data_IF_375355057719
#
_entry.id   IF_375355057719
#
_cell.length_a   1.000
_cell.length_b   1.000
_cell.length_c   1.000
_cell.angle_alpha   90.00
_cell.angle_beta   90.00
_cell.angle_gamma   90.00
#
_symmetry.space_group_name_H-M   'P 1'
#
loop_
_entity.id
_entity.type
_entity.pdbx_description
1 polymer ?
#
# COMPACT_ATOMS: atom_id res chain seq x y z
N UNK A 1 -6.00 -9.93 13.22
CA UNK A 1 -5.20 -9.04 14.29
C UNK A 1 -5.76 -9.86 15.88
N UNK A 2 -5.74 -9.28 16.68
CA UNK A 2 -5.89 -9.78 17.98
C UNK A 2 -6.12 -8.21 18.73
N UNK A 3 -7.21 -8.37 19.87
CA UNK A 3 -7.46 -7.45 20.75
C UNK A 3 -6.06 -7.52 21.96
N UNK A 4 -5.38 -6.04 22.02
CA UNK A 4 -4.19 -5.87 22.81
C UNK A 4 -4.88 -4.87 24.11
N UNK A 5 -6.14 -4.27 23.91
CA UNK A 5 -6.30 -3.39 25.08
C UNK A 5 -7.87 -3.40 24.82
N UNK A 6 -7.89 -3.95 26.40
CA UNK A 6 -9.47 -4.20 27.21
C UNK A 6 -10.52 -3.29 27.15
N UNK A 7 -9.97 -2.10 26.92
CA UNK A 7 -10.38 -0.88 27.11
C UNK A 7 -10.79 -0.37 25.82
N UNK A 8 -10.51 -0.93 24.52
CA UNK A 8 -10.63 -0.52 23.15
C UNK A 8 -12.39 -0.19 23.10
N UNK A 9 -13.57 -1.54 23.58
CA UNK A 9 -14.60 -1.39 23.32
C UNK A 9 -15.27 0.06 24.12
N UNK A 10 -14.80 0.34 25.25
CA UNK A 10 -15.05 1.22 26.66
C UNK A 10 -15.14 2.80 25.63
N UNK A 11 -13.71 2.47 25.04
CA UNK A 11 -13.14 3.86 24.45
C UNK A 11 -14.06 4.46 23.03
N UNK A 12 -14.22 3.31 22.11
CA UNK A 12 -15.14 3.74 20.86
C UNK A 12 -16.74 3.51 21.60
N UNK A 13 -16.80 3.34 22.76
CA UNK A 13 -18.63 3.80 23.45
C UNK A 13 -18.78 5.16 23.71
N UNK A 14 -17.49 5.79 24.26
CA UNK A 14 -17.44 7.13 24.63
C UNK A 14 -17.78 8.08 22.77
N UNK A 15 -16.90 7.41 21.77
CA UNK A 15 -17.56 8.10 20.26
C UNK A 15 -19.38 8.38 20.13
N UNK A 16 -19.56 7.20 20.00
CA UNK A 16 -20.82 6.75 19.53
C UNK A 16 -21.70 6.67 20.76
N UNK A 17 -21.82 7.49 22.23
CA UNK A 17 -22.52 7.67 23.34
C UNK A 17 -22.33 9.29 23.03
N UNK A 18 -21.58 10.32 22.56
CA UNK A 18 -21.54 11.32 22.57
C UNK A 18 -23.10 11.77 22.62
N UNK A 19 -23.30 12.93 22.85
CA UNK A 19 -24.44 13.50 23.17
C UNK A 19 -24.85 14.19 22.13
N UNK A 20 -23.77 15.38 21.43
CA UNK A 20 -23.61 16.12 20.92
C UNK A 20 -23.57 15.66 19.04
N UNK A 21 -22.32 14.40 18.61
CA UNK A 21 -21.31 14.29 18.01
C UNK A 21 -21.70 12.95 17.65
N UNK A 22 -22.28 11.87 18.34
CA UNK A 22 -22.35 10.78 18.71
C UNK A 22 -22.91 10.20 17.28
N UNK A 23 -24.36 10.53 16.95
CA UNK A 23 -25.24 10.09 16.10
C UNK A 23 -24.77 10.62 14.98
N UNK A 24 -23.39 11.27 14.38
CA UNK A 24 -23.02 11.25 12.99
C UNK A 24 -21.90 10.14 12.38
N UNK A 25 -21.70 9.57 13.89
CA UNK A 25 -20.35 8.71 13.93
C UNK A 25 -21.03 7.30 13.37
N UNK A 26 -20.80 7.05 12.01
CA UNK A 26 -21.50 5.82 11.27
C UNK A 26 -19.75 4.66 12.00
N UNK A 27 -18.29 5.20 12.02
CA UNK A 27 -17.59 3.72 12.58
C UNK A 27 -16.42 4.84 13.08
N UNK A 28 -15.53 3.99 14.05
CA UNK A 28 -14.64 4.11 14.50
C UNK A 28 -13.43 3.07 14.09
N UNK A 29 -12.06 3.93 13.57
CA UNK A 29 -10.85 2.91 12.89
C UNK A 29 -9.80 3.45 13.76
N UNK A 30 -9.06 2.14 14.75
CA UNK A 30 -7.98 2.19 15.03
C UNK A 30 -6.86 1.87 14.22
N UNK A 31 -5.54 2.23 14.48
CA UNK A 31 -4.52 2.04 13.73
C UNK A 31 -4.14 0.31 13.58
N UNK A 32 -3.65 -0.32 12.44
CA UNK A 32 -2.85 -1.42 12.33
C UNK A 32 -1.67 -1.22 12.90
N UNK A 33 -1.39 -2.13 14.04
CA UNK A 33 0.05 -2.21 14.64
C UNK A 33 0.49 -3.94 14.81
N UNK A 34 1.76 -3.79 14.64
CA UNK A 34 2.23 -5.19 14.30
C UNK A 34 3.29 -5.56 15.41
N UNK A 35 3.44 -7.00 15.78
CA UNK A 35 4.55 -7.36 16.72
C UNK A 35 5.16 -8.03 16.28
N UNK A 36 5.73 -8.36 14.97
CA UNK A 36 6.62 -9.33 14.42
C UNK A 36 7.58 -8.15 13.31
N UNK A 37 7.22 -6.83 14.15
CA UNK A 37 7.92 -5.62 13.00
C UNK A 37 9.89 -6.25 13.65
N UNK A 38 10.56 -6.10 12.51
CA UNK A 38 12.28 -6.05 12.61
C UNK A 38 12.45 -4.75 13.23
N UNK A 39 13.68 -4.39 13.53
CA UNK A 39 14.17 -2.92 14.22
C UNK A 39 13.84 -2.22 12.91
N UNK A 40 14.72 -2.20 11.93
CA UNK A 40 14.61 -1.71 10.70
C UNK A 40 13.80 -1.68 9.62
N UNK A 41 12.64 -2.60 9.53
CA UNK A 41 11.26 -2.92 9.50
C UNK A 41 12.00 -2.76 7.71
N UNK A 42 12.34 -4.56 7.83
CA UNK A 42 12.83 -4.61 6.22
C UNK A 42 11.87 -4.61 5.22
N UNK A 43 11.08 -4.39 5.27
CA UNK A 43 9.71 -4.62 3.83
C UNK A 43 8.73 -3.39 4.23
N UNK A 44 9.15 -2.13 5.14
CA UNK A 44 8.69 -1.24 5.46
C UNK A 44 6.91 -1.76 5.32
N UNK A 45 6.70 -2.05 6.75
CA UNK A 45 5.25 -2.88 7.49
C UNK A 45 4.58 -2.11 8.32
N UNK A 46 5.71 -1.46 8.79
CA UNK A 46 4.92 -0.72 9.91
C UNK A 46 3.68 0.13 9.91
N UNK A 47 3.93 0.99 8.80
CA UNK A 47 3.07 2.06 8.80
C UNK A 47 2.65 3.15 9.63
N UNK A 48 3.81 3.45 10.20
CA UNK A 48 3.60 4.44 10.84
C UNK A 48 3.46 5.90 10.30
N UNK A 49 4.01 5.76 9.10
CA UNK A 49 3.65 7.28 9.20
C UNK A 49 2.09 7.64 8.09
N UNK A 50 1.57 6.75 7.94
CA UNK A 50 0.13 6.50 7.37
C UNK A 50 -0.46 6.75 8.92
N UNK A 51 -0.47 5.45 9.50
CA UNK A 51 -1.25 5.99 11.56
C UNK A 51 -0.84 7.06 11.55
N UNK A 52 0.11 7.78 12.31
CA UNK A 52 0.70 9.09 12.70
C UNK A 52 0.08 10.27 12.00
N UNK A 53 0.53 10.17 10.38
CA UNK A 53 0.09 11.16 10.40
C UNK A 53 -0.56 11.65 9.16
N UNK A 54 -0.90 10.12 8.39
CA UNK A 54 -2.19 10.60 7.16
C UNK A 54 -3.67 10.74 7.82
N UNK A 55 -3.86 9.23 8.14
CA UNK A 55 -4.85 8.90 9.16
C UNK A 55 -5.80 9.94 9.92
N UNK A 56 -4.33 10.52 10.72
CA UNK A 56 -4.36 11.63 11.90
C UNK A 56 -5.11 13.38 10.79
N UNK A 57 -4.41 13.33 9.89
CA UNK A 57 -4.47 14.71 9.50
C UNK A 57 -5.99 14.41 8.20
N UNK A 58 -6.91 12.75 7.84
CA UNK A 58 -8.16 12.37 7.54
C UNK A 58 -8.79 12.60 8.65
N UNK A 59 -8.77 13.14 9.52
CA UNK A 59 -9.94 12.58 11.05
C UNK A 59 -10.44 14.19 10.54
N UNK A 60 -10.26 15.14 10.23
CA UNK A 60 -10.83 16.26 10.53
C UNK A 60 -11.79 16.82 9.29
N UNK A 61 -11.68 16.39 8.26
CA UNK A 61 -12.19 16.12 7.34
C UNK A 61 -13.58 15.64 6.52
N UNK A 62 -13.76 14.41 7.94
CA UNK A 62 -15.04 13.39 7.53
C UNK A 62 -14.16 12.02 7.85
N UNK A 63 -13.22 11.75 8.18
CA UNK A 63 -12.57 10.54 8.94
C UNK A 63 -12.06 9.72 7.92
N UNK A 64 -11.05 8.83 8.86
CA UNK A 64 -10.42 7.78 7.69
C UNK A 64 -11.19 7.18 7.12
N UNK A 65 -10.51 6.31 6.00
CA UNK A 65 -10.93 5.39 5.22
C UNK A 65 -11.10 3.97 6.14
N UNK A 66 -11.91 3.22 6.21
CA UNK A 66 -12.18 1.81 6.61
C UNK A 66 -11.06 0.94 6.15
N UNK A 67 -10.50 0.73 6.60
CA UNK A 67 -8.84 -0.72 6.40
C UNK A 67 -8.75 -1.92 6.76
N UNK A 68 -10.18 -2.06 6.87
CA UNK A 68 -10.42 -3.68 7.26
C UNK A 68 -10.33 -4.36 8.34
N UNK A 69 -9.70 -3.88 9.25
CA UNK A 69 -9.46 -4.43 10.87
C UNK A 69 -9.40 -3.21 11.96
N UNK A 70 -9.71 -3.79 13.50
CA UNK A 70 -9.57 -2.57 14.63
C UNK A 70 -10.74 -1.91 13.71
N UNK A 71 -11.92 -1.78 13.44
CA UNK A 71 -13.09 -0.85 13.38
C UNK A 71 -14.55 -1.45 14.04
N UNK A 72 -15.02 -0.39 14.37
CA UNK A 72 -16.46 -0.30 14.93
C UNK A 72 -16.94 0.14 14.21
N UNK A 73 -18.19 -0.62 13.65
CA UNK A 73 -19.39 0.19 12.75
C UNK A 73 -20.65 0.11 13.70
N UNK A 74 -21.66 1.35 13.34
CA UNK A 74 -22.96 1.34 13.84
C UNK A 74 -23.59 0.65 13.26
N UNK A 75 -24.14 -0.17 13.39
CA UNK A 75 -25.06 -1.21 12.69
C UNK A 75 -25.94 -1.23 11.27
N UNK A 76 -26.41 0.31 11.83
CA UNK A 76 -26.93 1.10 10.48
C UNK A 76 -26.51 1.43 9.44
N UNK A 77 -24.98 1.63 9.66
CA UNK A 77 -24.35 1.69 8.49
C UNK A 77 -24.39 0.72 7.61
N UNK A 78 -24.28 -0.16 8.22
CA UNK A 78 -23.40 -1.35 7.65
C UNK A 78 -25.49 -2.15 6.72
N UNK A 79 -26.20 -1.33 7.30
CA UNK A 79 -27.59 -1.90 6.85
C UNK A 79 -27.99 -0.85 5.37
N UNK A 80 -27.15 -0.07 5.58
CA UNK A 80 -27.60 1.06 4.12
C UNK A 80 -28.04 2.01 4.62
N UNK A 81 -27.92 2.75 6.00
CA UNK A 81 -28.88 4.08 6.22
C UNK A 81 -28.34 5.14 6.00
N UNK A 82 -28.98 6.29 5.31
CA UNK A 82 -28.61 7.10 5.29
C UNK A 82 -28.51 8.44 6.27
N UNK A 83 -27.11 8.58 6.79
CA UNK A 83 -27.46 9.39 7.89
C UNK A 83 -27.96 10.85 7.46
N UNK A 84 -29.05 11.44 8.14
CA UNK A 84 -29.47 12.95 8.04
C UNK A 84 -29.46 13.70 9.31
N UNK A 85 -28.61 14.85 9.27
CA UNK A 85 -28.65 15.99 10.47
C UNK A 85 -29.70 16.01 10.98
N UNK A 86 -29.27 15.82 12.71
CA UNK A 86 -30.57 16.02 13.59
C UNK A 86 -31.68 14.84 13.69
N UNK A 87 -31.42 13.21 12.65
CA UNK A 87 -31.64 12.48 13.32
C UNK A 87 -30.75 12.18 14.09
N UNK A 88 -31.51 11.45 15.68
CA UNK A 88 -31.16 10.22 16.19
C UNK A 88 -30.81 9.11 15.73
N UNK A 89 -29.58 8.71 16.50
CA UNK A 89 -29.52 7.21 15.61
C UNK A 89 -30.49 6.09 16.46
N UNK A 90 -30.96 5.35 15.54
CA UNK A 90 -32.36 4.58 16.02
C UNK A 90 -31.74 3.55 16.84
N UNK A 91 -30.67 3.30 16.93
CA UNK A 91 -29.73 2.05 17.81
C UNK A 91 -29.87 2.82 19.24
N UNK A 92 -30.53 3.78 19.50
CA UNK A 92 -31.17 4.24 21.39
C UNK A 92 -32.38 4.13 21.21
N UNK A 93 -33.66 4.13 20.24
CA UNK A 93 -34.40 4.38 19.98
C UNK A 93 -34.81 2.26 19.39
N UNK A 94 -34.04 1.64 19.50
CA UNK A 94 -34.09 -0.06 20.13
C UNK A 94 -35.09 0.30 21.43
N UNK A 95 -36.33 0.94 21.02
CA UNK A 95 -37.45 1.09 21.93
C UNK A 95 -38.55 -0.34 22.13
N UNK A 96 -37.84 -1.30 22.76
CA UNK A 96 -38.27 -2.06 23.28
C UNK A 96 -39.01 -3.60 22.15
N UNK A 97 -37.95 -3.88 21.22
CA UNK A 97 -38.32 -5.13 20.79
C UNK A 97 -38.52 -6.33 21.61
N UNK A 98 -39.36 -6.43 22.23
CA UNK A 98 -40.00 -7.59 22.98
C UNK A 98 -38.56 -8.40 23.07
N UNK A 99 -37.88 -8.50 24.06
CA UNK A 99 -36.69 -8.88 24.25
C UNK A 99 -37.13 -10.35 24.03
N UNK A 100 -36.52 -10.84 22.85
CA UNK A 100 -37.02 -12.12 21.79
C UNK A 100 -36.55 -13.54 23.49
N UNK A 101 -37.82 -13.54 24.35
CA UNK A 101 -37.86 -14.48 25.20
C UNK A 101 -37.71 -16.05 24.23
N UNK A 102 -37.68 -16.14 23.28
CA UNK A 102 -37.30 -17.46 22.74
C UNK A 102 -36.31 -18.23 22.75
N UNK A 103 -36.66 -19.37 22.86
CA UNK A 103 -35.58 -20.47 23.40
C UNK A 103 -33.81 -20.29 22.45
N UNK A 104 -32.99 -20.48 23.02
CA UNK A 104 -32.18 -20.85 22.36
C UNK A 104 -31.97 -21.94 21.05
N UNK A 105 -32.65 -22.90 21.18
CA UNK A 105 -33.26 -23.22 20.04
C UNK A 105 -34.26 -23.19 19.45
N UNK A 106 -34.83 -22.03 19.49
CA UNK A 106 -36.07 -21.74 18.23
C UNK A 106 -35.11 -20.55 17.84
N UNK A 107 -34.19 -19.53 18.29
CA UNK A 107 -33.10 -18.78 17.38
C UNK A 107 -32.22 -19.34 16.61
N UNK A 108 -31.63 -20.59 17.00
CA UNK A 108 -31.38 -21.19 16.22
C UNK A 108 -31.72 -21.66 15.10
N UNK A 109 -33.41 -22.52 14.83
CA UNK A 109 -33.39 -22.88 13.86
C UNK A 109 -34.15 -21.63 13.33
N UNK A 110 -34.17 -20.30 13.52
CA UNK A 110 -35.06 -19.36 12.95
C UNK A 110 -33.24 -18.49 12.30
N UNK A 111 -32.43 -18.67 13.21
CA UNK A 111 -31.08 -18.70 11.92
C UNK A 111 -30.67 -18.68 10.96
N UNK A 112 -31.10 -20.11 11.17
CA UNK A 112 -30.21 -21.43 9.87
C UNK A 112 -30.68 -20.69 8.39
N UNK A 113 -31.72 -19.78 7.98
CA UNK A 113 -32.02 -20.15 6.78
C UNK A 113 -31.27 -18.66 6.40
N UNK A 114 -31.04 -17.84 7.11
CA UNK A 114 -30.40 -16.50 6.96
C UNK A 114 -28.84 -16.33 6.62
N UNK A 115 -28.10 -18.36 6.97
CA UNK A 115 -26.78 -18.40 6.99
C UNK A 115 -27.00 -19.55 5.45
N UNK A 116 -28.44 -19.72 4.50
CA UNK A 116 -28.08 -20.24 3.66
C UNK A 116 -27.54 -19.93 2.62
N UNK A 117 -26.72 -20.21 1.23
CA UNK A 117 -26.17 -19.87 0.48
C UNK A 117 -27.07 -18.88 -0.81
N UNK A 118 -28.44 -19.10 -0.55
CA UNK A 118 -29.85 -18.31 -1.42
C UNK A 118 -29.91 -17.30 -0.78
N UNK A 119 -29.73 -16.90 0.65
CA UNK A 119 -29.97 -15.74 1.37
C UNK A 119 -29.82 -14.22 0.84
N UNK A 120 -28.89 -14.29 -0.14
CA UNK A 120 -28.39 -12.89 -0.98
C UNK A 120 -28.93 -12.64 -1.62
N UNK A 121 -30.01 -13.94 -2.84
CA UNK A 121 -30.48 -14.13 -4.09
C UNK A 121 -31.32 -12.83 -4.06
N UNK A 122 -30.99 -12.09 -5.06
CA UNK A 122 -31.83 -11.34 -5.72
C UNK A 122 -32.30 -10.07 -3.97
N UNK A 123 -31.32 -10.03 -3.37
CA UNK A 123 -31.04 -8.75 -2.06
C UNK A 123 -29.66 -8.18 -2.74
N UNK A 124 -30.15 -6.91 -1.89
CA UNK A 124 -29.18 -5.53 -1.45
C UNK A 124 -28.32 -5.96 -0.95
N UNK A 125 -27.96 -7.48 -0.44
CA UNK A 125 -26.59 -7.51 0.10
C UNK A 125 -25.35 -7.29 -1.04
N UNK A 126 -24.47 -6.72 -0.45
CA UNK A 126 -23.21 -6.28 -1.18
C UNK A 126 -22.98 -5.40 -2.56
N UNK A 127 -24.62 -5.03 -2.38
CA UNK A 127 -24.97 -3.76 -3.61
C UNK A 127 -25.37 -2.94 -2.26
N UNK A 128 -26.14 -2.50 -1.81
CA UNK A 128 -26.82 -1.14 -1.31
C UNK A 128 -26.21 -1.38 0.50
N UNK A 129 -26.60 -2.76 0.80
CA UNK A 129 -26.41 -3.25 2.32
C UNK A 129 -25.08 -3.99 2.18
N UNK A 130 -24.13 -4.46 3.62
CA UNK A 130 -23.11 -5.35 4.26
C UNK A 130 -22.09 -4.84 3.72
N UNK A 131 -20.94 -5.56 3.57
CA UNK A 131 -19.47 -4.78 2.69
C UNK A 131 -20.09 -5.16 1.06
N UNK A 132 -19.82 -4.35 0.61
CA UNK A 132 -19.40 -4.02 -0.89
C UNK A 132 -18.80 -5.01 -1.84
N UNK A 133 -19.64 -6.06 -2.33
CA UNK A 133 -19.06 -6.80 -3.86
C UNK A 133 -18.37 -6.67 -4.29
N UNK A 134 -17.35 -7.33 -5.44
CA UNK A 134 -16.72 -7.07 -6.49
C UNK A 134 -15.52 -6.19 -6.36
N UNK A 135 -14.60 -5.79 -4.83
CA UNK A 135 -13.44 -5.11 -5.07
C UNK A 135 -12.70 -5.95 -4.33
N UNK A 136 -11.37 -6.16 -4.54
CA UNK A 136 -10.30 -6.28 -3.69
C UNK A 136 -9.62 -5.87 -2.15
N UNK A 137 -10.83 -4.79 -2.73
CA UNK A 137 -10.50 -3.49 -0.88
C UNK A 137 -11.86 -3.73 -0.91
N UNK A 138 -12.86 -4.06 -0.18
CA UNK A 138 -13.57 -4.08 -0.27
C UNK A 138 -14.25 -3.23 0.65
N UNK A 139 -13.05 -3.18 1.70
CA UNK A 139 -13.15 -2.52 3.11
C UNK A 139 -13.05 -0.83 2.84
N UNK A 140 -12.51 -0.56 1.86
CA UNK A 140 -11.97 0.73 1.42
C UNK A 140 -13.61 1.94 0.71
N UNK A 141 -14.06 0.80 -0.35
CA UNK A 141 -15.41 1.01 -0.75
C UNK A 141 -16.35 1.18 0.37
N UNK A 142 -16.15 0.08 1.18
CA UNK A 142 -17.08 -0.08 2.23
C UNK A 142 -17.40 1.33 3.07
N UNK A 143 -16.16 1.73 3.63
CA UNK A 143 -16.04 2.90 4.44
C UNK A 143 -16.19 4.07 3.60
N UNK A 144 -16.14 4.46 2.17
CA UNK A 144 -16.01 5.27 1.20
C UNK A 144 -17.56 5.42 1.26
N UNK A 145 -18.78 4.44 0.83
CA UNK A 145 -19.80 4.70 0.97
C UNK A 145 -20.74 4.72 1.84
N UNK A 146 -20.44 4.20 3.00
CA UNK A 146 -20.96 4.91 4.51
C UNK A 146 -20.78 6.42 4.34
N UNK A 147 -19.41 6.88 3.93
CA UNK A 147 -19.61 8.36 4.21
C UNK A 147 -19.96 9.13 3.45
N UNK A 148 -20.24 8.80 2.19
CA UNK A 148 -21.12 9.48 0.82
C UNK A 148 -22.30 9.30 0.99
N UNK A 149 -22.90 8.51 2.27
CA UNK A 149 -24.14 8.58 2.68
C UNK A 149 -24.52 9.80 4.07
N UNK A 150 -23.62 10.27 3.94
CA UNK A 150 -23.54 11.39 5.14
C UNK A 150 -23.11 11.05 6.49
N UNK A 151 -22.73 9.72 6.72
CA UNK A 151 -21.99 9.21 8.06
C UNK A 151 -20.26 10.10 8.45
N UNK A 152 -19.72 10.27 9.33
CA UNK A 152 -18.53 10.12 9.69
C UNK A 152 -17.82 9.52 9.98
N UNK A 153 -16.73 9.39 10.05
CA UNK A 153 -15.97 8.05 10.82
C UNK A 153 -14.67 9.35 11.57
N UNK A 154 -14.01 8.14 12.77
CA UNK A 154 -13.13 8.79 13.54
C UNK A 154 -12.28 7.91 13.41
N UNK A 155 -10.91 8.57 13.71
CA UNK A 155 -9.79 7.92 13.63
C UNK A 155 -9.26 8.14 15.63
N UNK A 156 -9.17 6.70 15.97
CA UNK A 156 -9.05 6.23 17.18
C UNK A 156 -7.68 5.91 17.65
N UNK A 157 -6.29 6.69 18.20
CA UNK A 157 -5.02 6.15 18.63
C UNK A 157 -4.67 6.22 19.92
N UNK A 158 -5.31 5.37 21.50
CA UNK A 158 -5.14 5.00 22.49
C UNK A 158 -3.70 5.19 22.81
N UNK A 159 -3.36 5.34 23.71
CA UNK A 159 -1.91 4.80 24.66
C UNK A 159 -1.61 3.80 24.12
N UNK A 160 -2.56 2.93 25.05
CA UNK A 160 -1.99 1.64 24.63
C UNK A 160 -2.53 0.91 23.31
N UNK A 161 -1.79 0.74 22.20
CA UNK A 161 -2.19 -0.16 21.01
C UNK A 161 -3.71 -1.25 21.03
N UNK A 162 -4.80 -0.53 20.87
CA UNK A 162 -5.94 -1.61 21.00
C UNK A 162 -5.85 -2.86 19.96
N UNK A 163 -5.42 -3.05 18.77
CA UNK A 163 -5.12 -4.05 18.47
C UNK A 163 -3.55 -4.19 17.62
N UNK A 164 -3.06 -5.64 17.99
CA UNK A 164 -1.70 -6.70 17.17
C UNK A 164 -2.52 -7.32 16.07
N UNK A 165 -1.33 -7.37 15.26
CA UNK A 165 -1.57 -8.09 13.55
C UNK A 165 0.15 -8.48 13.81
N UNK A 166 -0.16 -9.25 12.38
CA UNK A 166 1.43 -9.89 11.84
C UNK A 166 1.91 -9.36 10.37
N UNK A 167 3.03 -8.71 9.94
CA UNK A 167 3.28 -8.33 8.77
C UNK A 167 3.46 -9.51 8.35
N UNK A 168 3.74 -9.89 6.76
CA UNK A 168 4.42 -10.54 6.09
C UNK A 168 5.70 -10.54 6.52
N UNK A 169 6.29 -11.69 6.00
CA UNK A 169 7.79 -11.90 6.59
C UNK A 169 8.87 -12.44 5.50
N UNK A 170 8.49 -12.49 4.40
CA UNK A 170 8.93 -12.59 3.00
C UNK A 170 8.76 -11.38 1.96
N UNK A 171 9.71 -11.05 1.31
CA UNK A 171 9.60 -10.00 0.16
C UNK A 171 8.49 -10.35 -0.57
N UNK A 172 8.03 -11.38 -1.74
CA UNK A 172 7.23 -12.06 -2.13
C UNK A 172 5.87 -11.80 -1.81
N UNK A 173 5.82 -12.05 -0.49
CA UNK A 173 4.67 -12.02 0.24
C UNK A 173 3.69 -10.35 0.65
N UNK A 174 4.95 -9.63 0.94
CA UNK A 174 4.81 -8.40 0.95
C UNK A 174 4.57 -7.37 -0.18
N UNK A 175 4.88 -7.77 -1.85
CA UNK A 175 4.71 -7.64 -3.13
C UNK A 175 3.62 -7.58 -3.19
N UNK A 176 3.20 -9.06 -3.09
CA UNK A 176 1.61 -9.74 -3.96
C UNK A 176 0.44 -9.02 -2.74
N UNK A 177 0.92 -8.63 -2.15
CA UNK A 177 -0.23 -7.71 -1.03
C UNK A 177 -0.34 -6.11 -1.33
N UNK A 178 0.62 -5.90 -1.68
CA UNK A 178 0.22 -4.56 -2.09
C UNK A 178 0.10 -4.17 -3.28
N UNK A 179 0.35 -5.64 -4.79
CA UNK A 179 -0.56 -5.88 -6.19
C UNK A 179 -2.12 -5.72 -5.37
N UNK A 180 -2.41 -6.80 -4.55
CA UNK A 180 -3.76 -6.66 -4.61
C UNK A 180 -4.23 -5.24 -4.16
N UNK A 181 -4.03 -4.52 -2.88
CA UNK A 181 -4.30 -3.44 -2.64
C UNK A 181 -4.15 -2.27 -3.72
N UNK A 182 -3.70 -2.06 -4.48
CA UNK A 182 -3.49 -1.13 -5.37
C UNK A 182 -4.31 -1.55 -6.83
N UNK A 183 -4.36 -2.84 -7.10
CA UNK A 183 -5.13 -3.70 -8.29
C UNK A 183 -7.11 -2.94 -7.80
N UNK A 184 -7.29 -3.29 -6.36
CA UNK A 184 -8.41 -2.94 -6.07
C UNK A 184 -8.65 -1.15 -5.83
N UNK A 185 -7.89 -0.50 -5.29
CA UNK A 185 -7.70 0.74 -5.29
C UNK A 185 -7.91 1.29 -6.73
N UNK A 186 -7.28 1.08 -7.38
CA UNK A 186 -7.26 1.60 -8.91
C UNK A 186 -8.63 1.52 -9.95
N UNK A 187 -9.23 -0.16 -9.18
CA UNK A 187 -10.68 -0.32 -9.11
C UNK A 187 -11.73 0.76 -9.62
N UNK A 188 -11.31 0.87 -7.59
CA UNK A 188 -12.33 1.73 -7.66
C UNK A 188 -12.24 3.05 -7.92
N UNK A 189 -11.31 3.78 -8.23
CA UNK A 189 -11.01 5.08 -9.02
C UNK A 189 -11.75 4.76 -10.55
N UNK A 190 -11.58 3.49 -11.42
CA UNK A 190 -12.02 3.97 -12.28
C UNK A 190 -13.48 3.30 -12.54
N UNK A 191 -14.37 2.76 -11.02
CA UNK A 191 -15.61 2.49 -11.15
C UNK A 191 -16.76 3.85 -11.27
N UNK A 192 -17.85 3.68 -11.12
CA UNK A 192 -19.09 4.26 -10.67
C UNK A 192 -18.83 4.56 -8.84
N UNK A 193 -17.64 4.26 -8.69
CA UNK A 193 -17.38 4.29 -6.97
C UNK A 193 -16.14 5.50 -6.59
N UNK A 194 -15.35 6.39 -8.12
CA UNK A 194 -14.50 7.21 -8.43
C UNK A 194 -14.65 8.20 -7.05
N UNK A 195 -13.97 8.88 -5.86
CA UNK A 195 -13.91 9.47 -5.00
C UNK A 195 -14.88 11.14 -5.83
N UNK A 196 -14.42 11.24 -6.91
CA UNK A 196 -14.58 12.51 -7.84
C UNK A 196 -15.55 12.75 -8.16
N UNK A 197 -16.31 11.30 -8.46
CA UNK A 197 -17.41 11.51 -9.57
C UNK A 197 -18.73 10.83 -8.35
N UNK A 198 -18.80 10.06 -7.30
CA UNK A 198 -19.41 9.36 -6.58
C UNK A 198 -20.06 10.58 -5.26
N UNK A 199 -18.71 11.22 -5.07
CA UNK A 199 -18.57 11.86 -3.47
C UNK A 199 -18.56 13.17 -3.56
N UNK A 200 -19.14 13.73 -4.83
CA UNK A 200 -19.00 15.09 -5.54
C UNK A 200 -20.53 15.17 -4.79
N UNK A 201 -20.95 16.28 -3.93
CA UNK A 201 -21.77 16.99 -3.59
C UNK A 201 -22.21 15.82 -2.14
N UNK A 202 -21.22 15.34 -1.69
CA UNK A 202 -21.92 13.71 -0.56
C UNK A 202 -20.52 14.28 0.03
N UNK A 203 -19.26 14.31 0.00
CA UNK A 203 -18.38 14.46 1.06
C UNK A 203 -17.47 15.74 0.87
N UNK A 204 -16.59 16.49 1.71
CA UNK A 204 -15.87 17.37 1.68
C UNK A 204 -15.01 16.78 0.19
N UNK A 205 -14.08 18.18 -0.81
CA UNK A 205 -13.63 17.40 -1.71
C UNK A 205 -12.15 17.22 -1.16
N UNK A 206 -12.06 17.81 0.09
CA UNK A 206 -10.83 17.12 0.98
C UNK A 206 -10.55 16.13 0.98
N UNK A 207 -11.47 15.31 1.73
CA UNK A 207 -11.53 13.72 1.65
C UNK A 207 -11.77 13.43 0.29
N UNK A 208 -12.52 13.79 -0.71
CA UNK A 208 -12.48 13.38 -2.34
C UNK A 208 -10.97 13.11 -2.21
N UNK A 209 -10.09 13.68 -2.33
CA UNK A 209 -8.50 13.84 -2.91
C UNK A 209 -7.92 12.82 -2.14
N UNK A 210 -8.22 12.79 -0.22
CA UNK A 210 -7.05 12.25 0.60
C UNK A 210 -7.06 10.64 0.10
N UNK A 211 -8.59 10.18 -0.49
CA UNK A 211 -9.12 8.90 -1.00
C UNK A 211 -8.04 8.63 -2.18
N UNK A 212 -8.35 9.86 -3.09
CA UNK A 212 -7.74 9.59 -4.34
C UNK A 212 -5.70 9.04 -4.39
N UNK A 213 -5.55 9.77 -3.14
CA UNK A 213 -3.29 9.47 -3.22
C UNK A 213 -3.38 7.84 -3.28
N UNK A 214 -4.39 6.88 -2.19
CA UNK A 214 -4.01 5.82 -2.39
C UNK A 214 -4.70 5.07 -3.43
N UNK A 215 -5.71 4.92 -4.12
CA UNK A 215 -6.45 4.88 -4.91
C UNK A 215 -5.52 4.90 -6.49
N UNK A 216 -5.10 5.88 -6.70
CA UNK A 216 -4.12 6.10 -7.89
C UNK A 216 -2.27 5.86 -7.24
N UNK A 217 -2.21 4.94 -6.43
CA UNK A 217 -0.67 3.96 -6.36
C UNK A 217 -0.73 3.20 -7.90
N UNK A 218 -1.43 3.14 -8.86
CA UNK A 218 -0.98 2.19 -9.63
C UNK A 218 -0.71 2.99 -10.84
N UNK A 219 -1.48 4.39 -11.26
CA UNK A 219 -0.70 5.06 -12.22
C UNK A 219 0.31 5.54 -11.82
N UNK A 220 0.93 5.58 -11.00
CA UNK A 220 2.72 6.36 -10.49
C UNK A 220 3.76 5.22 -10.91
N UNK A 221 3.01 4.12 -11.31
CA UNK A 221 4.50 2.84 -11.74
C UNK A 221 4.93 3.32 -12.95
N UNK A 222 4.62 4.23 -14.10
CA UNK A 222 4.87 4.54 -15.34
C UNK A 222 5.82 5.24 -15.27
N UNK A 223 5.60 6.29 -14.25
CA UNK A 223 6.72 7.44 -14.06
C UNK A 223 7.67 6.81 -13.21
N UNK A 224 7.85 6.02 -12.40
CA UNK A 224 8.96 5.39 -11.25
C UNK A 224 9.33 4.28 -12.79
N UNK A 225 8.73 3.33 -13.52
CA UNK A 225 9.85 2.65 -15.01
C UNK A 225 10.79 3.72 -15.26
N UNK A 226 9.87 4.83 -15.65
CA UNK A 226 10.73 5.98 -16.65
C UNK A 226 11.70 6.26 -15.87
N UNK A 227 11.58 6.77 -14.64
CA UNK A 227 13.13 7.26 -13.81
C UNK A 227 14.12 6.19 -13.63
N UNK A 228 13.88 4.79 -13.24
CA UNK A 228 14.75 4.36 -13.51
C UNK A 228 15.27 3.20 -14.34
N UNK A 229 14.70 3.47 -15.69
CA UNK A 229 15.04 2.73 -17.15
C UNK A 229 15.68 3.82 -17.56
N UNK A 230 15.00 4.83 -17.77
CA UNK A 230 15.56 5.90 -19.64
C UNK A 230 17.03 6.53 -18.69
N UNK A 231 17.16 7.35 -17.66
CA UNK A 231 18.18 8.09 -17.41
C UNK A 231 19.33 7.30 -17.36
N UNK A 232 19.27 6.15 -17.22
CA UNK A 232 20.60 4.60 -17.14
C UNK A 232 20.92 4.48 -18.32
N UNK A 233 19.70 4.33 -19.03
CA UNK A 233 19.82 3.86 -20.58
C UNK A 233 20.85 5.08 -21.46
N UNK A 234 20.00 6.41 -20.96
CA UNK A 234 20.67 7.71 -21.64
C UNK A 234 22.14 7.15 -21.34
N UNK A 235 22.39 7.56 -19.84
CA UNK A 235 23.27 7.44 -19.46
C UNK A 235 24.62 6.22 -20.49
N UNK A 236 24.41 5.17 -20.47
CA UNK A 236 25.09 4.61 -21.35
C UNK A 236 25.55 4.82 -22.91
N UNK A 237 24.95 5.76 -23.69
CA UNK A 237 25.00 6.74 -24.74
C UNK A 237 25.57 7.96 -24.10
N UNK A 238 25.93 8.42 -23.10
CA UNK A 238 26.14 10.01 -22.74
C UNK A 238 25.30 11.11 -23.27
N UNK A 239 23.99 10.64 -23.33
CA UNK A 239 22.86 11.19 -23.45
C UNK A 239 22.66 11.99 -22.68
N UNK A 240 22.40 13.45 -22.07
CA UNK A 240 21.92 13.99 -20.64
C UNK A 240 20.72 14.16 -20.82
N UNK A 241 20.14 13.63 -19.86
CA UNK A 241 18.66 13.73 -19.11
C UNK A 241 18.31 15.32 -18.25
N UNK A 242 19.30 15.47 -17.39
CA UNK A 242 19.43 16.69 -16.96
C UNK A 242 19.69 18.01 -17.29
N UNK A 243 19.93 18.82 -16.69
CA UNK A 243 20.71 20.30 -16.81
C UNK A 243 22.05 20.26 -16.16
N UNK A 244 22.95 20.58 -17.01
CA UNK A 244 24.24 20.58 -15.89
C UNK A 244 24.47 21.07 -14.69
N UNK A 245 25.30 20.56 -14.19
CA UNK A 245 25.35 20.56 -12.28
C UNK A 245 25.84 22.45 -12.16
N UNK A 246 26.89 22.41 -12.97
CA UNK A 246 26.70 23.86 -12.98
C UNK A 246 26.27 24.78 -13.62
N UNK A 247 24.72 25.04 -13.96
CA UNK A 247 24.26 25.41 -14.12
C UNK A 247 23.16 25.70 -13.25
N UNK A 248 22.70 27.36 -13.50
CA UNK A 248 21.43 27.62 -12.65
C UNK A 248 20.51 26.95 -12.09
N UNK A 249 19.66 26.11 -13.59
CA UNK A 249 18.66 25.29 -13.89
C UNK A 249 19.22 24.08 -13.23
N UNK A 250 20.22 23.61 -12.74
CA UNK A 250 20.01 22.50 -11.83
C UNK A 250 19.80 22.78 -10.00
N UNK A 251 19.56 23.64 -9.78
CA UNK A 251 19.41 24.12 -8.27
C UNK A 251 17.89 23.90 -8.37
N UNK A 252 16.58 23.82 -8.89
CA UNK A 252 15.28 23.35 -8.65
C UNK A 252 15.53 21.87 -8.26
N UNK A 253 16.19 21.04 -9.27
CA UNK A 253 16.42 19.92 -9.17
C UNK A 253 17.18 19.27 -8.24
N UNK A 254 18.14 19.65 -7.87
CA UNK A 254 19.08 19.66 -6.38
C UNK A 254 18.20 20.08 -4.92
N UNK A 255 17.90 21.37 -5.50
CA UNK A 255 16.55 21.44 -3.75
C UNK A 255 15.48 20.48 -3.88
N UNK A 256 14.70 20.14 -4.56
CA UNK A 256 14.06 19.19 -4.77
C UNK A 256 14.03 18.08 -4.33
N UNK A 257 15.46 17.39 -4.68
CA UNK A 257 15.74 15.79 -3.85
C UNK A 257 15.86 16.03 -2.65
N UNK A 258 17.32 16.79 -2.35
CA UNK A 258 17.57 17.23 -1.05
C UNK A 258 16.37 17.27 -0.29
N UNK A 259 15.41 18.61 0.07
CA UNK A 259 14.37 18.56 0.25
C UNK A 259 13.37 17.58 1.16
N UNK A 260 12.78 16.99 -0.15
CA UNK A 260 12.08 15.99 -0.52
C UNK A 260 12.66 14.53 0.68
N UNK A 261 13.91 14.44 0.04
CA UNK A 261 14.67 13.14 0.83
C UNK A 261 14.64 13.42 2.20
N UNK A 262 15.34 14.94 2.65
CA UNK A 262 15.43 15.04 3.97
C UNK A 262 14.04 15.03 5.04
N UNK A 263 12.97 15.59 4.45
CA UNK A 263 11.56 15.85 5.06
C UNK A 263 10.91 14.13 5.03
N UNK A 264 11.04 13.22 3.82
CA UNK A 264 11.09 11.96 3.94
C UNK A 264 11.72 11.20 5.40
N UNK A 265 12.83 11.33 5.29
CA UNK A 265 13.82 10.91 6.09
C UNK A 265 13.83 11.61 7.72
N UNK A 266 13.06 12.81 7.88
CA UNK A 266 12.81 13.32 9.45
C UNK A 266 11.31 13.00 9.46
N UNK A 267 10.44 12.51 9.09
CA UNK A 267 9.27 12.33 9.04
C UNK A 267 9.18 11.27 9.55
N UNK A 268 9.69 10.05 8.78
CA UNK A 268 10.02 8.42 8.85
C UNK A 268 10.87 8.21 10.91
N UNK A 269 11.71 8.94 10.91
CA UNK A 269 12.13 9.00 11.99
C UNK A 269 11.57 9.88 13.06
N UNK A 270 10.65 10.73 13.31
CA UNK A 270 9.84 11.50 14.01
C UNK A 270 8.74 10.56 13.92
N UNK A 271 7.90 9.54 13.22
CA UNK A 271 7.14 8.29 13.44
C UNK A 271 7.55 7.22 13.90
N UNK A 272 8.98 7.50 14.27
CA UNK A 272 9.50 6.00 15.29
C UNK A 272 10.17 4.88 14.19
N UNK A 273 10.53 5.78 13.34
CA UNK A 273 11.34 4.60 12.69
C UNK A 273 12.81 5.32 12.77
N UNK A 274 13.62 4.13 12.12
CA UNK A 274 14.99 4.24 12.43
C UNK A 274 15.91 4.65 11.02
N UNK A 275 16.92 5.63 11.19
CA UNK A 275 17.38 5.88 9.40
C UNK A 275 17.85 4.85 8.57
N UNK A 276 17.83 3.39 8.79
CA UNK A 276 18.29 2.29 7.98
C UNK A 276 16.74 1.81 7.64
N UNK A 277 15.76 1.70 8.44
CA UNK A 277 14.43 1.84 8.66
C UNK A 277 14.09 2.78 7.53
N UNK A 278 14.13 3.63 7.40
CA UNK A 278 14.02 4.69 6.31
C UNK A 278 14.82 4.35 4.72
N UNK A 279 15.60 4.06 4.86
CA UNK A 279 16.41 3.35 3.88
C UNK A 279 15.85 2.09 3.20
N UNK A 280 15.13 0.90 3.93
CA UNK A 280 14.54 0.06 3.73
C UNK A 280 13.08 0.55 3.70
N UNK A 281 12.29 1.30 3.58
CA UNK A 281 10.90 1.76 2.89
C UNK A 281 11.35 3.03 1.95
N UNK A 282 12.55 3.47 1.49
CA UNK A 282 12.91 4.18 -0.12
C UNK A 282 13.25 2.62 -0.85
N UNK A 283 13.82 1.92 -0.61
CA UNK A 283 13.75 0.32 -1.57
C UNK A 283 12.15 -0.23 -1.27
N UNK A 284 11.88 -0.29 -0.76
CA UNK A 284 9.88 -0.82 -0.45
C UNK A 284 9.55 0.22 -1.98
N UNK A 285 9.41 1.30 -1.48
CA UNK A 285 8.76 2.41 -1.98
C UNK A 285 9.13 1.51 -3.52
N UNK A 286 10.55 1.87 -4.24
CA UNK A 286 10.76 1.39 -5.38
C UNK A 286 10.18 -0.24 -5.98
N UNK A 287 10.59 -1.08 -5.33
CA UNK A 287 10.00 -2.45 -5.33
C UNK A 287 8.71 -2.39 -5.79
N UNK A 288 7.63 -1.68 -4.96
CA UNK A 288 6.31 -2.08 -4.59
C UNK A 288 5.71 -1.64 -5.97
N UNK A 289 6.32 -0.14 -6.43
CA UNK A 289 6.24 0.89 -7.30
C UNK A 289 6.38 0.48 -8.71
N UNK A 290 7.65 -0.68 -8.83
CA UNK A 290 8.09 -1.04 -10.68
C UNK A 290 7.34 -2.74 -10.12
N UNK A 291 6.84 -3.19 -9.80
CA UNK A 291 6.19 -4.33 -9.77
C UNK A 291 4.65 -5.00 -9.27
N UNK A 292 4.26 -4.33 -8.12
CA UNK A 292 3.15 -4.41 -7.81
C UNK A 292 2.21 -3.77 -8.29
N UNK A 293 2.89 -2.69 -7.79
CA UNK A 293 2.22 -1.00 -8.55
C UNK A 293 1.80 -1.71 -10.21
N UNK A 294 2.95 -1.94 -11.22
CA UNK A 294 3.01 -1.74 -12.50
C UNK A 294 1.88 -3.33 -12.90
N UNK A 295 2.11 -4.82 -12.20
CA UNK A 295 1.38 -5.85 -12.44
C UNK A 295 -0.57 -5.22 -11.83
N UNK A 296 -0.91 -4.53 -11.12
CA UNK A 296 -1.93 -4.05 -11.13
C UNK A 296 -2.63 -3.03 -11.86
N UNK A 297 -1.61 -2.42 -12.43
CA UNK A 297 -1.93 -1.55 -13.36
C UNK A 297 -2.02 -1.84 -14.84
N UNK A 298 -1.64 -3.24 -15.15
CA UNK A 298 -1.72 -3.89 -16.56
C UNK A 298 -3.23 -4.76 -16.11
N UNK A 299 -3.20 -5.93 -15.24
CA UNK A 299 -4.42 -6.34 -15.05
C UNK A 299 -5.37 -5.55 -14.51
N UNK A 300 -5.48 -4.24 -14.43
CA UNK A 300 -6.58 -3.31 -14.85
C UNK A 300 -7.18 -2.92 -16.39
N UNK A 301 -5.99 -2.41 -17.14
CA UNK A 301 -6.09 -2.44 -18.21
C UNK A 301 -6.55 -3.46 -19.32
N UNK A 302 -6.14 -4.30 -18.44
CA UNK A 302 -6.31 -5.84 -19.22
C UNK A 302 -8.14 -6.16 -19.03
N UNK A 303 -8.50 -5.81 -17.61
CA UNK A 303 -9.93 -5.93 -17.23
C UNK A 303 -10.89 -5.15 -17.95
N UNK A 304 -10.37 -3.65 -18.27
CA UNK A 304 -11.05 -3.11 -19.17
C UNK A 304 -11.11 -3.42 -20.65
N UNK A 305 -10.17 -4.08 -20.92
CA UNK A 305 -10.22 -4.61 -22.40
C UNK A 305 -11.14 -5.84 -22.65
N UNK A 306 -11.83 -6.29 -21.33
CA UNK A 306 -12.57 -7.67 -21.43
C UNK A 306 -11.76 -8.69 -21.70
N UNK A 307 -10.28 -9.07 -21.19
CA UNK A 307 -9.68 -10.11 -21.25
C UNK A 307 -9.25 -10.46 -20.22
N UNK A 308 -9.45 -10.29 -19.16
CA UNK A 308 -8.84 -11.06 -18.15
C UNK A 308 -10.36 -10.89 -16.66
N UNK A 309 -10.22 -11.92 -15.60
CA UNK A 309 -10.96 -12.15 -14.60
C UNK A 309 -10.10 -11.82 -13.57
N UNK A 310 -9.96 -11.20 -12.89
CA UNK A 310 -9.06 -11.00 -11.26
C UNK A 310 -9.60 -12.49 -10.21
N UNK A 311 -8.00 -12.77 -10.51
CA UNK A 311 -8.00 -13.94 -9.60
C UNK A 311 -7.45 -13.36 -7.85
N UNK A 312 -7.76 -13.77 -7.04
CA UNK A 312 -7.53 -13.46 -5.90
C UNK A 312 -6.55 -14.10 -5.20
N UNK A 313 -5.90 -13.76 -5.06
CA UNK A 313 -4.42 -14.41 -4.51
C UNK A 313 -4.31 -14.32 -2.77
N UNK A 314 -4.61 -15.68 -2.46
CA UNK A 314 -4.58 -15.35 -0.68
C UNK A 314 -2.79 -15.35 -0.37
N UNK A 315 -2.98 -13.75 0.77
CA UNK A 315 -1.19 -13.93 0.98
C UNK A 315 -1.25 -15.47 1.87
N UNK A 316 -0.39 -15.79 1.99
CA UNK A 316 -0.21 -16.64 3.28
C UNK A 316 0.39 -15.85 4.50
N UNK A 317 0.41 -15.77 5.98
CA UNK A 317 0.96 -15.37 6.65
C UNK A 317 1.77 -16.13 7.83
N UNK A 318 1.81 -17.24 6.97
CA UNK A 318 2.97 -18.29 8.36
C UNK A 318 4.16 -18.30 7.05
N UNK A 319 5.18 -18.53 8.37
CA UNK A 319 6.50 -18.70 7.59
C UNK A 319 7.00 -20.24 8.51
N UNK A 320 7.99 -20.15 7.69
CA UNK A 320 8.59 -22.11 8.09
C UNK A 320 9.75 -21.24 9.06
N UNK A 321 10.00 -22.02 9.84
CA UNK A 321 10.79 -21.34 11.31
C UNK A 321 12.42 -20.95 10.62
N UNK A 322 12.98 -21.37 9.08
CA UNK A 322 13.64 -21.22 8.73
C UNK A 322 13.83 -19.18 7.76
N UNK A 323 12.56 -19.37 7.58
CA UNK A 323 12.35 -18.29 6.91
C UNK A 323 12.01 -16.92 8.10
N UNK A 324 11.27 -17.38 9.22
CA UNK A 324 11.42 -16.79 10.20
C UNK A 324 12.73 -15.95 10.77
N UNK A 325 13.66 -16.68 10.97
CA UNK A 325 14.73 -16.65 11.58
C UNK A 325 15.73 -15.69 10.28
N UNK A 326 15.62 -15.94 9.13
CA UNK A 326 16.12 -14.89 8.34
C UNK A 326 15.40 -13.65 8.51
N UNK A 327 14.12 -13.39 8.66
CA UNK A 327 13.55 -12.43 9.01
C UNK A 327 13.86 -11.52 10.03
N UNK A 328 14.12 -12.09 11.15
CA UNK A 328 14.57 -11.68 12.15
C UNK A 328 16.08 -11.25 12.74
N UNK A 329 16.91 -11.80 11.46
CA UNK A 329 18.15 -10.88 11.11
C UNK A 329 18.13 -9.77 9.85
N UNK A 330 16.89 -9.56 9.61
CA UNK A 330 16.72 -8.48 8.73
C UNK A 330 17.23 -8.96 7.37
N UNK A 331 17.15 -10.29 6.53
CA UNK A 331 17.60 -10.75 5.28
C UNK A 331 16.40 -11.16 4.69
N UNK A 332 16.41 -9.91 3.67
CA UNK A 332 15.60 -10.27 2.41
C UNK A 332 15.45 -11.65 1.79
N UNK A 333 14.17 -11.84 1.70
CA UNK A 333 13.78 -13.62 1.06
C UNK A 333 13.67 -12.98 -0.38
N UNK A 334 14.38 -14.14 -1.47
CA UNK A 334 14.47 -14.35 -2.75
C UNK A 334 13.96 -15.47 -3.14
N UNK A 335 13.78 -16.75 -2.61
CA UNK A 335 13.85 -18.19 -2.61
C UNK A 335 12.74 -18.70 -3.77
N UNK A 336 12.04 -17.76 -3.64
CA UNK A 336 10.38 -17.73 -4.95
C UNK A 336 10.80 -17.66 -5.86
N UNK A 337 10.69 -18.66 -6.91
CA UNK A 337 10.79 -17.48 -8.50
C UNK A 337 9.36 -16.57 -8.69
N UNK A 338 9.54 -15.48 -9.03
CA UNK A 338 8.35 -14.83 -9.32
C UNK A 338 8.96 -13.87 -10.42
N UNK A 339 8.03 -13.78 -11.12
CA UNK A 339 7.77 -12.43 -12.42
C UNK A 339 8.08 -11.08 -11.44
N UNK A 340 7.70 -10.74 -10.60
CA UNK A 340 8.09 -9.75 -9.68
C UNK A 340 9.87 -9.42 -9.49
N UNK A 341 10.37 -10.75 -9.19
CA UNK A 341 11.31 -10.48 -8.75
C UNK A 341 12.36 -10.72 -10.47
N UNK A 342 11.96 -11.06 -11.32
CA UNK A 342 12.21 -10.96 -12.53
C UNK A 342 12.46 -9.27 -12.76
N UNK A 343 11.42 -8.68 -12.79
CA UNK A 343 11.69 -7.33 -13.05
C UNK A 343 12.58 -6.37 -11.98
N UNK A 344 12.67 -6.61 -10.78
CA UNK A 344 13.87 -5.87 -9.84
C UNK A 344 14.87 -6.59 -9.96
N UNK A 345 15.21 -7.68 -10.31
CA UNK A 345 16.51 -8.10 -10.40
C UNK A 345 17.21 -7.67 -12.05
N UNK A 346 15.90 -7.59 -13.55
CA UNK A 346 16.37 -7.07 -14.41
C UNK A 346 16.95 -4.91 -14.29
N UNK A 347 16.10 -4.76 -13.57
CA UNK A 347 16.55 -3.34 -13.05
C UNK A 347 17.39 -3.16 -12.53
N UNK A 348 18.02 -3.84 -11.20
CA UNK A 348 19.22 -3.95 -10.63
C UNK A 348 20.40 -4.21 -11.60
N UNK A 349 20.50 -5.24 -12.14
CA UNK A 349 21.37 -5.46 -13.81
C UNK A 349 21.52 -4.58 -14.46
N UNK A 350 20.53 -3.46 -15.16
CA UNK A 350 20.47 -2.59 -15.93
C UNK A 350 21.45 -1.19 -15.55
N UNK A 351 20.67 -1.18 -14.41
CA UNK A 351 21.33 0.23 -13.01
C UNK A 351 22.39 -0.20 -13.13
N UNK A 352 23.35 -1.61 -12.84
CA UNK A 352 25.04 -2.09 -12.74
C UNK A 352 26.10 -1.53 -13.54
N UNK A 353 24.68 -2.55 -14.36
CA UNK A 353 25.72 -2.11 -16.18
C UNK A 353 25.48 -0.31 -16.33
N UNK A 354 24.72 0.04 -16.64
CA UNK A 354 25.45 1.46 -16.78
C UNK A 354 26.26 2.38 -15.88
N UNK A 355 26.21 1.86 -14.59
CA UNK A 355 26.88 2.81 -13.46
C UNK A 355 28.48 2.15 -13.62
N UNK A 356 28.69 0.67 -14.12
CA UNK A 356 29.60 0.48 -14.43
C UNK A 356 30.47 0.72 -15.53
N UNK A 357 29.71 0.99 -16.64
CA UNK A 357 29.83 1.22 -18.18
C UNK A 357 30.50 2.77 -17.95
N UNK A 358 29.75 3.54 -17.23
CA UNK A 358 30.26 5.18 -17.04
C UNK A 358 31.51 5.22 -16.25
N UNK A 359 31.71 4.40 -15.07
CA UNK A 359 33.11 4.59 -14.69
C UNK A 359 34.03 3.90 -15.19
N UNK A 360 34.21 3.03 -16.01
CA UNK A 360 34.67 2.74 -17.10
C UNK A 360 35.21 3.42 -17.88
N UNK A 361 34.08 4.22 -18.54
CA UNK A 361 34.58 5.59 -19.61
C UNK A 361 35.17 6.06 -18.86
N UNK A 362 34.88 6.63 -17.46
CA UNK A 362 35.36 7.64 -16.61
C UNK A 362 36.88 7.41 -16.37
N UNK A 363 37.38 6.50 -15.94
CA UNK A 363 38.81 6.02 -15.82
C UNK A 363 39.64 5.92 -17.31
N UNK A 364 39.02 5.26 -18.76
CA UNK A 364 40.06 5.60 -19.38
C UNK A 364 40.14 7.02 -20.43
N UNK A 365 38.74 8.06 -20.16
CA UNK A 365 38.90 9.39 -20.86
C UNK A 365 39.18 10.73 -20.15
N UNK A 366 39.56 10.33 -18.66
CA UNK A 366 39.47 11.53 -17.82
C UNK A 366 39.04 12.48 -17.22
N UNK A 367 37.87 12.50 -17.53
CA UNK A 367 36.56 13.30 -17.47
C UNK A 367 35.15 12.78 -17.15
N UNK A 368 34.51 13.60 -15.77
CA UNK A 368 33.33 13.34 -16.20
C UNK A 368 32.79 14.68 -17.04
N UNK A 369 31.86 14.41 -17.97
CA UNK A 369 30.65 15.33 -18.63
C UNK A 369 29.73 16.15 -17.51
N UNK A 370 30.32 16.97 -16.97
CA UNK A 370 29.20 17.64 -16.15
C UNK A 370 27.67 17.66 -16.51
N UNK A 371 27.08 17.39 -17.76
CA UNK A 371 26.19 17.39 -17.98
C UNK A 371 25.69 15.88 -17.61
N UNK A 372 26.50 15.04 -17.09
CA UNK A 372 25.77 13.49 -16.63
C UNK A 372 26.01 12.99 -15.75
N UNK A 373 26.62 13.94 -14.61
CA UNK A 373 26.82 14.05 -13.06
C UNK A 373 25.58 13.68 -12.24
N UNK A 374 24.33 14.43 -12.49
CA UNK A 374 23.13 14.19 -11.72
C UNK A 374 22.24 12.46 -11.75
N UNK A 375 22.72 11.83 -13.71
CA UNK A 375 22.55 10.55 -14.05
C UNK A 375 23.10 9.54 -13.13
N UNK A 376 24.75 9.68 -13.21
CA UNK A 376 25.52 9.29 -12.73
C UNK A 376 24.88 8.70 -11.00
N UNK A 377 24.60 10.29 -10.05
CA UNK A 377 24.44 10.05 -8.91
C UNK A 377 23.32 9.43 -8.70
N UNK A 378 21.99 9.40 -9.35
CA UNK A 378 20.42 8.64 -9.91
C UNK A 378 21.00 7.50 -9.83
N UNK A 379 21.72 6.81 -10.58
CA UNK A 379 21.88 5.60 -11.33
C UNK A 379 22.97 4.64 -10.00
N UNK A 380 23.79 5.67 -9.48
CA UNK A 380 24.53 5.13 -8.55
C UNK A 380 23.60 4.87 -7.30
N UNK A 381 22.52 5.45 -6.85
CA UNK A 381 21.49 5.67 -5.66
C UNK A 381 20.56 4.39 -5.85
N UNK A 382 20.70 3.85 -7.17
CA UNK A 382 19.60 2.77 -7.63
C UNK A 382 20.15 1.77 -7.43
N UNK A 383 21.87 1.73 -7.76
CA UNK A 383 22.48 0.43 -7.35
C UNK A 383 22.62 0.42 -5.94
N UNK A 384 22.96 1.51 -5.06
CA UNK A 384 22.88 0.95 -3.62
C UNK A 384 21.69 0.67 -2.92
N UNK A 385 20.20 1.36 -3.44
CA UNK A 385 18.91 0.35 -3.50
C UNK A 385 19.26 -0.76 -3.15
N UNK A 386 19.69 -1.36 -4.38
CA UNK A 386 19.36 -2.40 -4.86
C UNK A 386 20.01 -3.69 -4.77
N UNK A 387 21.12 -3.42 -3.48
CA UNK A 387 22.15 -4.13 -2.74
C UNK A 387 21.37 -5.29 -2.22
N UNK A 388 20.25 -5.58 -1.81
CA UNK A 388 20.07 -6.78 -1.17
C UNK A 388 19.67 -8.06 -2.50
N UNK A 389 19.56 -7.32 -3.76
CA UNK A 389 19.41 -7.94 -4.95
C UNK A 389 20.55 -8.83 -5.09
N UNK A 390 21.56 -7.91 -5.46
CA UNK A 390 22.78 -8.37 -5.51
C UNK A 390 23.56 -9.52 -4.54
N UNK A 391 23.63 -9.03 -3.11
CA UNK A 391 23.53 -10.11 -2.06
C UNK A 391 22.60 -10.85 -2.51
N UNK A 392 21.84 -11.39 -2.73
CA UNK A 392 21.05 -12.64 -3.05
C UNK A 392 21.17 -13.23 -4.59
N UNK A 393 22.28 -12.80 -5.30
CA UNK A 393 22.31 -13.79 -6.56
C UNK A 393 23.83 -13.85 -6.44
N UNK A 394 24.96 -12.93 -6.40
CA UNK A 394 25.99 -13.38 -5.41
C UNK A 394 26.89 -14.24 -4.46
N UNK A 395 26.16 -13.47 -3.46
CA UNK A 395 26.78 -13.99 -1.70
C UNK A 395 25.68 -15.06 -1.43
N UNK A 396 24.77 -14.91 -1.53
CA UNK A 396 23.71 -15.94 -0.68
C UNK A 396 23.87 -17.78 -1.15
N UNK A 397 24.16 -18.14 -0.13
CA UNK A 397 24.12 -19.89 -0.32
C UNK A 397 22.81 -20.72 0.66
N UNK A 398 22.37 -19.78 0.84
CA UNK A 398 21.10 -20.13 1.92
C UNK A 398 20.07 -20.46 1.03
N UNK A 399 18.60 -21.18 1.55
CA UNK A 399 17.64 -21.05 0.98
C UNK A 399 16.59 -19.86 0.20
N UNK A 400 17.16 -18.45 1.27
CA UNK A 400 16.66 -17.54 0.60
C UNK A 400 17.50 -16.59 -0.74
N UNK A 401 18.58 -17.24 -1.20
CA UNK A 401 19.09 -16.91 -2.12
C UNK A 401 18.28 -17.15 -3.83
N UNK A 402 18.45 -15.91 -4.37
CA UNK A 402 17.75 -15.69 -5.24
C UNK A 402 18.06 -16.61 -6.20
N UNK A 403 16.85 -17.39 -6.88
CA UNK A 403 16.79 -18.66 -8.25
C UNK A 403 17.49 -18.43 -9.25
N UNK A 404 18.51 -19.19 -9.69
CA UNK A 404 19.62 -19.30 -10.76
C UNK A 404 18.66 -18.92 -12.38
N UNK A 405 17.05 -19.44 -12.12
CA UNK A 405 16.62 -19.22 -13.04
C UNK A 405 16.02 -18.02 -13.50
N UNK A 406 15.52 -16.98 -12.30
CA UNK A 406 15.28 -15.81 -12.22
C UNK A 406 16.54 -14.91 -12.55
N UNK A 407 18.11 -15.31 -11.63
CA UNK A 407 18.80 -14.37 -12.13
C UNK A 407 19.54 -14.46 -13.60
N UNK A 408 19.28 -15.71 -14.05
CA UNK A 408 19.50 -15.34 -15.65
C UNK A 408 18.72 -15.03 -16.41
N UNK A 409 17.77 -15.33 -16.37
CA UNK A 409 16.59 -14.35 -17.00
C UNK A 409 16.61 -13.28 -17.28
N UNK A 410 16.69 -12.50 -15.66
CA UNK A 410 17.04 -11.24 -15.67
C UNK A 410 18.40 -10.48 -16.44
N UNK A 411 19.06 -11.26 -16.31
CA UNK A 411 20.72 -10.49 -16.86
C UNK A 411 20.35 -10.72 -18.20
N UNK A 412 19.80 -11.65 -18.92
CA UNK A 412 19.64 -11.87 -20.46
C UNK A 412 18.58 -10.13 -20.84
N UNK A 413 17.17 -10.17 -20.06
CA UNK A 413 17.06 -9.38 -20.23
C UNK A 413 17.79 -7.50 -20.06
N UNK A 414 17.88 -7.76 -19.35
CA UNK A 414 18.80 -6.08 -18.79
C UNK A 414 19.94 -5.88 -19.98
N UNK A 415 20.33 -6.78 -20.39
CA UNK A 415 21.64 -7.31 -21.46
C UNK A 415 21.48 -6.53 -22.98
N UNK A 416 19.53 -7.38 -23.32
CA UNK A 416 18.91 -6.91 -24.42
C UNK A 416 18.30 -5.27 -24.28
N UNK A 417 18.13 -4.74 -22.94
CA UNK A 417 17.76 -3.17 -22.49
C UNK A 417 18.89 -2.55 -23.22
N UNK A 418 20.48 -3.08 -22.95
CA UNK A 418 21.44 -2.12 -22.69
C UNK A 418 21.95 -2.04 -24.26
N UNK A 419 22.01 -3.27 -25.08
CA UNK A 419 22.09 -3.30 -26.29
C UNK A 419 21.61 -2.63 -27.26
N UNK A 420 19.86 -2.91 -27.34
CA UNK A 420 19.15 -1.99 -27.77
C UNK A 420 18.90 -0.47 -27.86
N UNK A 421 19.62 0.45 -26.62
CA UNK A 421 19.81 1.69 -26.33
C UNK A 421 21.42 1.99 -27.12
N UNK A 422 22.13 0.71 -27.57
CA UNK A 422 23.54 1.41 -28.37
C UNK A 422 22.92 1.20 -29.94
N UNK A 423 21.97 0.17 -30.60
CA UNK A 423 21.35 0.65 -31.80
C UNK A 423 20.66 2.07 -31.91
#
# INVERSE_FOLDING_TARGET
>A
MYANNMDSVRDVLCFFMDEENGDEIGFVQFPQNFDNLTTNDLYSSSFNVLSKVELHGMDNDGGPPYIGTGCFHRRETLCGRKYRQGSKSESLRWDHHQRIQDSASVLEETCKPLASCGYEENTEWGKEMGLKYGCPVEDVITGFTIQCRGWRSIYFKPKRKGFLGVVPTTLLQSLVQHKRWTEGGLQIFLSQYCPLLHGHGKIPLKLQLSYCVHLLWAANCLASLYYVTIPSLCLLRGISSFPKVSSQWSYPFIYTIMATSAYSAGEFVWCGGTVRGWWNDQRMWLYKRTTSYFFAFLDNILRLLGTSKSAFVVTAKVADNDVSKRYERELMEFGAPSPMFTILTTLAWLNALSFIGVLLKLAVHGQTPDQLAMQIILCGLLVCVNQPLYEGIFLRKDKGKMPTSVAYKSAVYALVACSLAYV
#
